data_IF_715563923497
#
_entry.id   IF_715563923497
#
_cell.length_a   1.000
_cell.length_b   1.000
_cell.length_c   1.000
_cell.angle_alpha   90.00
_cell.angle_beta   90.00
_cell.angle_gamma   90.00
#
_symmetry.space_group_name_H-M   'P 1'
#
loop_
_entity.id
_entity.type
_entity.pdbx_description
1 polymer ?
#
# COMPACT_ATOMS: atom_id res chain seq x y z
N UNK A 1 25.73 -5.68 -25.41
CA UNK A 1 26.47 -5.65 -23.90
C UNK A 1 25.54 -4.80 -23.15
N UNK A 2 25.62 -5.10 -21.99
CA UNK A 2 24.79 -4.27 -20.78
C UNK A 2 25.98 -3.38 -20.29
N UNK A 3 25.66 -2.10 -20.21
CA UNK A 3 25.92 -1.30 -19.13
C UNK A 3 25.22 -0.79 -18.52
N UNK A 4 25.30 -0.64 -17.21
CA UNK A 4 25.14 0.05 -15.83
C UNK A 4 25.59 1.05 -15.15
N UNK A 5 25.36 2.60 -14.93
CA UNK A 5 26.27 3.44 -14.31
C UNK A 5 25.77 3.63 -12.97
N UNK A 6 26.61 3.48 -12.35
CA UNK A 6 26.54 4.01 -10.47
C UNK A 6 26.82 5.02 -10.25
N UNK A 7 27.20 5.69 -10.98
CA UNK A 7 27.90 7.34 -9.98
C UNK A 7 27.86 8.24 -11.64
N UNK A 8 27.16 8.88 -11.94
CA UNK A 8 26.68 10.63 -12.51
C UNK A 8 27.89 11.66 -11.83
N UNK A 9 28.56 11.99 -12.03
CA UNK A 9 28.61 13.25 -10.92
C UNK A 9 28.92 14.57 -12.21
N UNK A 10 27.57 14.98 -11.89
CA UNK A 10 27.08 16.25 -12.81
C UNK A 10 27.53 17.55 -12.28
N UNK A 11 28.38 18.35 -12.58
CA UNK A 11 28.88 20.26 -12.48
C UNK A 11 28.05 21.18 -12.95
N UNK A 12 26.93 20.81 -13.89
CA UNK A 12 25.59 21.30 -14.26
C UNK A 12 24.51 20.77 -14.61
N UNK A 13 23.55 21.46 -14.52
CA UNK A 13 22.08 21.25 -15.34
C UNK A 13 22.01 20.19 -16.34
N UNK A 14 22.81 19.94 -17.10
CA UNK A 14 23.14 19.20 -18.34
C UNK A 14 24.34 18.34 -18.63
N UNK A 15 24.52 17.14 -18.77
CA UNK A 15 25.49 16.86 -19.23
C UNK A 15 25.33 15.33 -20.59
N UNK A 16 26.52 15.06 -21.47
CA UNK A 16 26.50 14.42 -22.21
C UNK A 16 27.16 13.41 -21.63
N UNK A 17 26.97 12.21 -21.75
CA UNK A 17 27.50 10.89 -21.67
C UNK A 17 27.65 9.76 -22.90
N UNK A 18 28.88 9.89 -23.80
CA UNK A 18 29.72 9.34 -24.80
C UNK A 18 29.79 7.91 -24.26
N UNK A 19 29.02 7.22 -24.93
CA UNK A 19 29.03 5.29 -24.85
C UNK A 19 29.89 5.22 -25.73
N UNK A 20 31.06 3.81 -25.91
CA UNK A 20 31.79 3.40 -26.51
C UNK A 20 31.37 2.42 -27.19
N UNK A 21 30.08 1.80 -27.35
CA UNK A 21 29.73 0.81 -28.01
C UNK A 21 28.60 0.89 -28.17
N UNK A 22 27.65 0.89 -29.58
CA UNK A 22 26.00 0.42 -29.47
C UNK A 22 25.53 -0.25 -28.72
N UNK A 23 25.03 0.31 -27.58
CA UNK A 23 24.39 -0.33 -26.56
C UNK A 23 22.74 -0.80 -26.74
N UNK A 24 22.00 -1.42 -26.66
CA UNK A 24 20.67 -1.94 -27.01
C UNK A 24 19.86 -0.98 -26.19
N UNK A 25 19.94 -1.46 -24.73
CA UNK A 25 19.11 -0.01 -23.51
C UNK A 25 20.52 -0.30 -22.93
N UNK A 26 20.25 1.40 -22.03
CA UNK A 26 20.64 1.39 -20.57
C UNK A 26 20.15 1.81 -19.50
N UNK A 27 20.77 1.13 -18.59
CA UNK A 27 19.76 0.95 -17.11
C UNK A 27 20.43 2.22 -16.34
N UNK A 28 20.31 3.25 -15.75
CA UNK A 28 21.00 4.20 -14.96
C UNK A 28 20.65 3.66 -13.28
N UNK A 29 21.36 4.14 -12.88
CA UNK A 29 21.56 4.17 -10.69
C UNK A 29 21.28 2.34 -10.70
N UNK A 30 22.63 2.15 -11.14
CA UNK A 30 22.67 0.40 -10.61
C UNK A 30 22.33 0.11 -9.43
N UNK A 31 21.25 -1.06 -9.07
CA UNK A 31 21.00 -1.16 -7.87
C UNK A 31 20.32 -0.32 -6.61
N UNK A 32 19.59 0.63 -7.89
CA UNK A 32 19.08 1.77 -6.83
C UNK A 32 19.66 2.19 -5.88
N UNK A 33 21.34 2.51 -6.20
CA UNK A 33 22.22 3.21 -5.15
C UNK A 33 22.34 4.85 -4.85
N UNK A 34 21.48 5.23 -6.02
CA UNK A 34 21.18 6.52 -5.81
C UNK A 34 19.90 7.30 -5.38
N UNK A 35 20.18 7.98 -4.54
CA UNK A 35 18.67 9.34 -4.26
C UNK A 35 18.21 9.88 -5.70
N UNK A 36 17.81 9.45 -6.68
CA UNK A 36 17.03 9.88 -7.56
C UNK A 36 16.36 8.65 -8.26
N UNK A 37 15.56 9.47 -8.73
CA UNK A 37 14.70 8.61 -10.07
C UNK A 37 14.98 9.04 -11.25
N UNK A 38 15.59 7.67 -12.80
CA UNK A 38 15.50 7.93 -13.97
C UNK A 38 14.18 7.60 -14.64
N UNK A 39 14.59 8.69 -15.66
CA UNK A 39 13.11 8.70 -16.74
C UNK A 39 14.13 8.45 -17.98
N UNK A 40 13.65 7.81 -18.79
CA UNK A 40 14.00 7.45 -20.05
C UNK A 40 13.08 7.77 -21.13
N UNK A 41 13.49 8.06 -21.91
CA UNK A 41 12.35 8.44 -23.31
C UNK A 41 11.71 7.85 -23.62
N UNK A 42 10.88 7.75 -24.92
CA UNK A 42 9.77 6.62 -25.13
C UNK A 42 10.51 5.22 -25.31
N UNK A 43 11.16 5.47 -26.38
CA UNK A 43 12.22 4.64 -26.69
C UNK A 43 12.56 3.41 -25.71
N UNK A 44 13.45 4.34 -24.80
CA UNK A 44 14.49 4.21 -23.91
C UNK A 44 13.64 2.95 -22.86
N UNK A 45 12.33 3.10 -22.86
CA UNK A 45 11.52 2.65 -22.11
C UNK A 45 10.97 1.56 -22.40
N UNK A 46 10.72 1.41 -23.90
CA UNK A 46 10.09 0.27 -24.64
C UNK A 46 11.76 -0.59 -24.76
N UNK A 47 12.67 -0.16 -24.60
CA UNK A 47 13.79 -1.36 -24.79
C UNK A 47 13.76 -1.70 -23.72
N UNK A 48 13.94 -1.12 -22.84
CA UNK A 48 13.87 -1.67 -20.99
C UNK A 48 12.99 -2.59 -20.80
N UNK A 49 12.07 -2.60 -21.31
CA UNK A 49 10.53 -3.38 -20.92
C UNK A 49 10.56 -4.27 -21.66
N UNK A 50 11.19 -4.16 -23.42
CA UNK A 50 11.36 -5.71 -24.16
C UNK A 50 12.51 -6.61 -23.70
N UNK A 51 13.55 -5.90 -23.29
CA UNK A 51 14.32 -6.54 -22.48
C UNK A 51 14.21 -8.06 -21.12
N UNK A 52 12.91 -6.89 -20.60
CA UNK A 52 12.30 -7.46 -19.38
C UNK A 52 11.47 -8.95 -19.74
N UNK A 53 10.74 -8.39 -20.45
CA UNK A 53 9.60 -9.47 -21.42
C UNK A 53 10.29 -10.72 -21.91
N UNK A 54 11.72 -10.34 -23.02
CA UNK A 54 12.87 -11.28 -22.91
C UNK A 54 13.25 -12.27 -22.03
N UNK A 55 14.26 -11.38 -20.98
CA UNK A 55 14.70 -12.53 -19.84
C UNK A 55 14.35 -11.53 -18.59
N UNK A 56 14.10 -11.71 -17.79
CA UNK A 56 13.94 -11.21 -16.32
C UNK A 56 15.42 -11.27 -15.71
N UNK A 57 16.11 -11.82 -16.06
CA UNK A 57 17.58 -12.24 -15.13
C UNK A 57 18.71 -11.07 -15.81
N UNK A 58 18.06 -10.06 -17.01
CA UNK A 58 18.90 -9.17 -17.90
C UNK A 58 19.20 -7.78 -16.86
N UNK A 59 18.57 -8.24 -16.10
CA UNK A 59 18.56 -6.45 -14.87
C UNK A 59 18.70 -7.27 -13.49
N UNK A 60 19.16 -6.84 -12.54
CA UNK A 60 19.21 -7.60 -11.19
C UNK A 60 17.62 -6.77 -10.48
N UNK A 61 17.23 -7.92 -9.26
CA UNK A 61 16.07 -7.66 -8.39
C UNK A 61 15.60 -6.03 -8.26
N UNK A 62 16.59 -5.63 -7.77
CA UNK A 62 17.07 -3.88 -7.22
C UNK A 62 16.64 -3.01 -8.53
N UNK A 63 17.10 -3.21 -9.81
CA UNK A 63 16.82 -2.67 -11.23
C UNK A 63 15.06 -2.80 -11.24
N UNK A 64 14.83 -3.84 -11.26
CA UNK A 64 13.51 -4.18 -11.93
C UNK A 64 12.38 -3.37 -10.82
N UNK A 65 13.16 -3.70 -9.21
CA UNK A 65 12.00 -2.76 -8.42
C UNK A 65 12.12 -1.36 -8.56
N UNK A 66 13.16 -1.20 -9.13
CA UNK A 66 13.78 0.76 -9.02
C UNK A 66 12.90 0.90 -10.33
N UNK A 67 12.83 0.11 -11.30
CA UNK A 67 12.40 0.30 -12.84
C UNK A 67 10.77 0.53 -12.28
N UNK A 68 9.85 -0.51 -11.62
CA UNK A 68 8.70 -0.50 -10.95
C UNK A 68 8.59 1.14 -10.11
N UNK A 69 9.40 1.48 -9.49
CA UNK A 69 8.95 2.24 -8.24
C UNK A 69 9.05 3.94 -9.38
N UNK A 70 10.22 4.48 -10.58
CA UNK A 70 10.28 5.29 -11.40
C UNK A 70 9.36 5.70 -12.06
N UNK A 71 8.73 4.03 -12.84
CA UNK A 71 7.45 4.08 -13.75
C UNK A 71 6.29 4.62 -13.23
N UNK A 72 5.93 4.19 -12.50
CA UNK A 72 4.88 4.83 -11.03
C UNK A 72 4.88 6.38 -11.05
N UNK A 73 6.26 6.61 -10.11
CA UNK A 73 6.17 7.74 -9.85
C UNK A 73 6.27 8.84 -10.47
N UNK A 74 6.71 8.44 -11.93
CA UNK A 74 7.57 9.40 -13.20
C UNK A 74 5.74 9.06 -14.19
N UNK A 75 4.94 8.71 -13.76
CA UNK A 75 3.39 8.54 -14.18
C UNK A 75 2.68 9.40 -13.24
N UNK A 76 2.66 9.47 -11.99
CA UNK A 76 2.36 10.32 -11.25
C UNK A 76 2.61 12.01 -11.42
N UNK A 77 3.62 12.31 -11.39
CA UNK A 77 4.09 13.39 -12.95
C UNK A 77 3.48 13.93 -14.30
N UNK A 78 3.12 12.65 -14.57
CA UNK A 78 2.36 12.04 -16.46
C UNK A 78 3.80 13.19 -16.89
N UNK A 79 4.86 12.36 -16.30
CA UNK A 79 5.98 12.35 -17.71
C UNK A 79 6.02 11.01 -18.45
N UNK A 80 5.40 9.84 -17.41
CA UNK A 80 5.06 8.54 -18.43
C UNK A 80 3.96 8.26 -18.26
N UNK A 81 2.86 7.88 -19.48
CA UNK A 81 1.34 7.39 -19.45
C UNK A 81 1.41 5.85 -18.90
N UNK A 82 0.06 6.00 -17.88
CA UNK A 82 -0.17 5.07 -17.03
C UNK A 82 -0.59 3.34 -18.34
N UNK A 83 -0.72 3.83 -19.40
CA UNK A 83 -0.52 2.68 -20.45
C UNK A 83 0.77 1.76 -20.38
N UNK A 84 2.43 3.11 -20.44
CA UNK A 84 2.96 2.59 -20.56
C UNK A 84 4.13 1.69 -19.07
N UNK A 85 3.21 1.75 -17.90
CA UNK A 85 2.82 1.43 -16.65
C UNK A 85 2.55 0.13 -16.95
N UNK A 86 1.65 0.00 -17.54
CA UNK A 86 0.67 -2.00 -17.35
C UNK A 86 1.77 -2.44 -18.28
N UNK A 87 2.15 -1.89 -19.52
CA UNK A 87 3.16 -2.54 -20.11
C UNK A 87 4.39 -3.23 -19.62
N UNK A 88 4.72 -2.31 -18.78
CA UNK A 88 6.43 -2.74 -18.19
C UNK A 88 5.53 -4.00 -16.96
N UNK A 89 4.46 -3.46 -16.28
CA UNK A 89 4.56 -4.88 -15.49
C UNK A 89 3.87 -6.26 -16.12
N UNK A 90 3.64 -6.47 -17.38
CA UNK A 90 3.13 -7.63 -18.20
C UNK A 90 4.52 -8.46 -17.87
N UNK A 91 5.62 -7.77 -17.66
CA UNK A 91 6.95 -8.91 -17.67
C UNK A 91 7.12 -9.52 -16.34
N UNK A 92 6.28 -9.07 -15.46
CA UNK A 92 6.08 -9.29 -13.72
C UNK A 92 5.10 -10.75 -13.45
N UNK A 93 4.84 -11.74 -14.46
CA UNK A 93 4.05 -12.76 -14.57
C UNK A 93 5.31 -13.80 -14.64
N UNK A 94 6.59 -13.41 -15.10
CA UNK A 94 7.49 -14.11 -14.90
C UNK A 94 9.05 -13.61 -13.85
N UNK A 95 8.55 -12.90 -13.02
CA UNK A 95 9.28 -12.62 -11.48
C UNK A 95 8.56 -13.48 -10.60
N UNK A 96 9.99 -13.50 -9.84
CA UNK A 96 9.96 -14.25 -8.41
C UNK A 96 10.40 -13.87 -7.41
N UNK A 97 11.00 -12.50 -7.68
CA UNK A 97 12.10 -12.28 -6.41
C UNK A 97 11.34 -10.99 -5.78
N UNK A 98 11.30 -11.39 -4.64
CA UNK A 98 10.97 -10.31 -3.72
C UNK A 98 10.41 -8.88 -3.95
N UNK A 99 11.88 -8.21 -4.10
CA UNK A 99 12.04 -7.00 -4.27
C UNK A 99 10.47 -6.04 -5.59
N UNK A 100 11.45 -6.75 -6.40
CA UNK A 100 10.01 -6.32 -7.67
C UNK A 100 8.53 -6.34 -7.78
N UNK A 101 8.23 -7.74 -7.09
CA UNK A 101 6.75 -8.05 -6.55
C UNK A 101 6.32 -6.84 -5.47
N UNK A 102 6.79 -7.05 -4.35
CA UNK A 102 6.60 -6.08 -3.39
C UNK A 102 6.03 -4.57 -3.35
N UNK A 103 7.55 -3.77 -4.45
CA UNK A 103 6.95 -2.95 -5.27
C UNK A 103 5.75 -2.79 -6.01
N UNK A 104 5.32 -3.63 -6.75
CA UNK A 104 4.49 -4.02 -7.89
C UNK A 104 3.03 -4.48 -7.33
N UNK A 105 3.16 -4.78 -6.00
CA UNK A 105 1.94 -5.00 -5.54
C UNK A 105 1.61 -3.75 -4.63
N UNK A 106 2.38 -3.31 -4.04
CA UNK A 106 2.48 -2.06 -3.22
C UNK A 106 1.54 -0.78 -3.86
N UNK A 107 2.47 -0.34 -5.18
CA UNK A 107 1.87 0.49 -6.22
C UNK A 107 0.47 0.02 -7.14
N UNK A 108 0.45 -1.30 -7.16
CA UNK A 108 -1.32 -1.52 -7.71
C UNK A 108 -2.24 -1.15 -6.64
N UNK A 109 -2.10 -1.52 -5.30
CA UNK A 109 -2.51 -1.49 -4.11
C UNK A 109 -3.07 -0.14 -3.87
N UNK A 110 -2.33 0.88 -3.92
CA UNK A 110 -2.29 2.69 -3.86
C UNK A 110 -3.34 2.75 -5.19
N UNK A 111 -2.88 2.15 -6.52
CA UNK A 111 -3.96 3.20 -7.10
C UNK A 111 -5.54 2.13 -7.09
N UNK A 112 -5.46 0.93 -6.74
CA UNK A 112 -6.71 0.08 -6.23
C UNK A 112 -7.81 1.13 -5.66
N UNK A 113 -6.14 1.69 -4.42
CA UNK A 113 -7.69 2.57 -3.48
C UNK A 113 -8.44 3.41 -4.04
N UNK A 114 -7.56 4.37 -4.85
CA UNK A 114 -7.49 5.69 -5.64
C UNK A 114 -9.15 5.52 -6.07
N UNK A 115 -9.21 4.49 -6.89
CA UNK A 115 -9.94 4.24 -7.78
C UNK A 115 -11.37 4.22 -6.74
N UNK A 116 -11.55 3.21 -5.73
CA UNK A 116 -11.97 2.67 -4.80
C UNK A 116 -12.97 4.08 -4.05
N UNK A 117 -11.77 4.69 -3.72
CA UNK A 117 -12.41 5.72 -3.10
C UNK A 117 -12.96 6.75 -3.83
N UNK A 118 -13.19 6.98 -5.59
CA UNK A 118 -13.57 7.50 -6.77
C UNK A 118 -14.76 7.36 -6.62
N UNK A 119 -14.98 5.78 -6.15
CA UNK A 119 -16.26 4.88 -6.04
C UNK A 119 -16.20 4.23 -8.25
N UNK A 120 -14.67 4.54 -8.58
CA UNK A 120 -15.26 3.65 -10.13
C UNK A 120 -15.09 2.15 -10.08
N UNK A 121 -16.14 1.89 -9.30
CA UNK A 121 -16.86 0.46 -9.27
C UNK A 121 -16.35 -0.33 -10.58
N UNK A 122 -16.73 -0.09 -11.85
CA UNK A 122 -16.35 -0.99 -12.89
C UNK A 122 -14.71 -1.38 -13.26
N UNK A 123 -14.04 0.02 -13.37
CA UNK A 123 -12.61 0.13 -13.01
C UNK A 123 -12.08 -0.84 -11.98
N UNK A 124 -12.45 -0.35 -10.83
CA UNK A 124 -12.10 -1.50 -9.57
C UNK A 124 -12.28 -2.97 -9.86
N UNK A 125 -13.35 -3.03 -10.24
CA UNK A 125 -13.76 -4.59 -11.13
C UNK A 125 -12.78 -5.14 -11.95
N UNK A 126 -12.09 -4.23 -13.00
CA UNK A 126 -11.60 -4.80 -14.19
C UNK A 126 -9.75 -4.55 -13.12
N UNK A 127 -9.73 -4.21 -12.27
CA UNK A 127 -8.17 -3.70 -11.88
C UNK A 127 -8.24 -4.86 -11.31
N UNK A 128 -9.03 -5.43 -10.25
CA UNK A 128 -8.79 -6.87 -9.37
C UNK A 128 -8.89 -7.98 -10.86
N UNK A 129 -9.47 -7.97 -11.56
CA UNK A 129 -9.37 -8.95 -12.98
C UNK A 129 -8.05 -8.98 -12.85
N UNK A 130 -7.44 -8.23 -13.36
CA UNK A 130 -6.09 -7.14 -14.18
C UNK A 130 -5.13 -7.90 -12.88
N UNK A 131 -4.94 -7.88 -11.37
CA UNK A 131 -4.10 -8.47 -10.91
C UNK A 131 -4.26 -9.59 -10.38
N UNK A 132 -5.30 -10.42 -10.43
CA UNK A 132 -5.48 -12.01 -10.83
C UNK A 132 -5.13 -12.33 -11.65
N UNK A 133 -4.92 -11.86 -13.08
CA UNK A 133 -4.25 -12.23 -14.37
C UNK A 133 -2.69 -12.30 -13.90
N UNK A 134 -2.49 -11.30 -13.92
CA UNK A 134 -0.94 -11.31 -13.74
C UNK A 134 -0.20 -12.31 -12.17
N UNK A 135 -0.72 -12.01 -11.35
CA UNK A 135 -0.33 -12.45 -10.17
C UNK A 135 -0.90 -13.54 -9.56
N UNK A 136 -2.20 -13.65 -9.95
CA UNK A 136 -2.85 -14.89 -8.87
C UNK A 136 -2.35 -16.34 -9.14
N UNK A 137 -1.58 -16.73 -10.01
CA UNK A 137 -0.83 -18.30 -9.85
C UNK A 137 0.02 -18.23 -8.97
N UNK A 138 0.64 -16.88 -8.81
CA UNK A 138 2.25 -16.76 -7.64
C UNK A 138 1.10 -16.86 -6.71
N UNK A 139 0.23 -16.19 -6.45
CA UNK A 139 -0.53 -16.07 -5.07
C UNK A 139 -1.08 -17.26 -4.88
N UNK A 140 -1.92 -18.13 -5.66
CA UNK A 140 -2.19 -19.60 -5.11
C UNK A 140 -1.21 -20.84 -4.60
N UNK A 141 0.30 -19.76 -5.31
CA UNK A 141 1.22 -21.12 -5.32
C UNK A 141 1.90 -20.77 -3.89
N UNK A 142 1.62 -19.75 -2.97
CA UNK A 142 2.09 -19.66 -1.68
C UNK A 142 2.02 -20.98 -0.53
N UNK A 143 2.75 -21.12 -0.10
CA UNK A 143 2.64 -22.18 0.95
C UNK A 143 2.01 -21.83 2.59
N UNK A 144 1.35 -22.62 3.78
CA UNK A 144 0.65 -22.17 4.77
C UNK A 144 1.85 -22.69 5.90
N UNK A 145 2.54 -23.06 5.73
CA UNK A 145 3.78 -23.61 6.61
C UNK A 145 4.82 -22.57 7.20
N UNK A 146 5.63 -23.01 7.85
CA UNK A 146 6.52 -22.25 8.94
C UNK A 146 7.34 -22.12 7.27
N UNK A 147 8.16 -20.94 7.11
CA UNK A 147 9.36 -20.70 6.19
C UNK A 147 10.13 -19.44 7.17
N UNK A 148 11.53 -19.87 6.92
CA UNK A 148 12.59 -19.08 7.50
C UNK A 148 13.37 -18.50 6.66
N UNK A 149 13.07 -17.87 5.54
CA UNK A 149 13.36 -16.61 4.49
C UNK A 149 12.70 -15.58 4.84
N UNK A 150 13.07 -14.71 6.02
CA UNK A 150 12.51 -13.20 5.79
C UNK A 150 12.12 -12.66 4.43
N UNK A 151 13.15 -12.63 3.25
CA UNK A 151 12.42 -12.39 2.19
C UNK A 151 11.47 -12.96 1.47
N UNK A 152 11.14 -14.10 1.84
CA UNK A 152 10.31 -14.99 1.21
C UNK A 152 8.97 -14.88 2.09
N UNK A 153 9.30 -14.54 3.65
CA UNK A 153 8.00 -14.47 4.12
C UNK A 153 7.40 -13.01 4.26
N UNK A 154 8.42 -11.73 3.35
CA UNK A 154 7.97 -10.56 3.00
C UNK A 154 6.95 -10.74 1.94
N UNK A 155 7.62 -11.78 1.01
CA UNK A 155 7.12 -11.84 -0.46
C UNK A 155 5.38 -12.73 -0.21
N UNK A 156 5.45 -13.45 0.49
CA UNK A 156 4.15 -14.91 1.00
C UNK A 156 3.28 -13.61 1.78
N UNK A 157 3.98 -13.05 2.60
CA UNK A 157 2.59 -11.82 3.06
C UNK A 157 1.96 -11.20 2.56
N UNK A 158 2.84 -10.36 1.42
CA UNK A 158 2.28 -9.07 0.55
C UNK A 158 1.27 -10.12 -0.15
N UNK A 159 1.58 -11.01 -0.72
CA UNK A 159 0.98 -12.17 -1.93
C UNK A 159 -0.40 -12.64 -1.34
N UNK A 160 -0.91 -12.97 -0.15
CA UNK A 160 -1.66 -13.70 0.53
C UNK A 160 -2.18 -12.39 0.69
N UNK A 161 -1.48 -11.59 1.54
CA UNK A 161 -2.53 -10.12 1.91
C UNK A 161 -3.81 -9.77 0.71
N UNK A 162 -2.81 -9.41 -0.63
CA UNK A 162 -3.27 -9.26 -1.81
C UNK A 162 -4.41 -9.87 -1.88
N UNK A 163 -4.15 -11.53 -2.16
CA UNK A 163 -5.28 -12.47 -2.28
C UNK A 163 -6.41 -12.44 -1.76
N UNK A 164 -6.03 -12.46 -0.63
CA UNK A 164 -7.55 -12.33 0.27
C UNK A 164 -8.19 -11.58 1.02
N UNK A 165 -7.36 -10.13 0.32
CA UNK A 165 -8.26 -8.65 0.06
C UNK A 165 -9.10 -8.96 -1.46
N UNK A 166 -9.28 -9.46 -2.23
CA UNK A 166 -9.21 -9.82 -3.82
C UNK A 166 -10.26 -10.65 -3.39
N UNK A 167 -10.31 -11.33 -2.38
CA UNK A 167 -11.63 -12.66 -2.16
C UNK A 167 -11.51 -14.09 -2.88
N UNK A 168 -10.23 -13.99 -3.22
CA UNK A 168 -9.52 -15.19 -3.76
C UNK A 168 -10.22 -16.39 -2.99
N UNK A 169 -10.36 -17.01 -3.17
CA UNK A 169 -11.63 -18.96 -2.34
C UNK A 169 -10.53 -19.03 -2.19
N UNK A 170 -9.32 -19.82 -2.60
CA UNK A 170 -8.16 -20.78 -1.82
C UNK A 170 -7.79 -19.73 -1.23
N UNK A 171 -7.50 -18.07 -0.94
CA UNK A 171 -6.51 -17.89 0.00
C UNK A 171 -7.70 -17.56 1.41
N UNK A 172 -9.20 -17.35 1.11
CA UNK A 172 -9.74 -17.64 2.47
C UNK A 172 -10.26 -18.31 2.84
N UNK A 173 -9.70 -19.62 2.41
CA UNK A 173 -10.49 -21.11 2.65
C UNK A 173 -9.30 -21.72 3.27
N UNK A 174 -8.05 -21.50 2.91
CA UNK A 174 -6.61 -21.91 3.97
C UNK A 174 -6.71 -21.03 5.23
N UNK A 175 -6.58 -19.29 5.16
CA UNK A 175 -7.02 -18.34 5.87
C UNK A 175 -7.65 -19.06 7.40
N UNK A 176 -9.51 -19.48 6.74
CA UNK A 176 -10.06 -19.91 7.69
C UNK A 176 -9.84 -21.27 8.39
N UNK A 177 -9.16 -22.03 7.44
CA UNK A 177 -8.97 -23.63 8.43
C UNK A 177 -7.74 -23.52 9.19
N UNK A 178 -6.42 -22.16 8.95
CA UNK A 178 -5.62 -21.97 9.87
C UNK A 178 -6.52 -20.90 11.38
N UNK A 179 -7.11 -20.68 11.26
CA UNK A 179 -8.21 -20.21 12.36
C UNK A 179 -8.74 -20.70 12.95
N UNK A 180 -9.45 -21.88 12.44
CA UNK A 180 -10.22 -22.61 13.08
C UNK A 180 -9.17 -23.60 13.91
N UNK A 181 -8.06 -24.06 12.71
CA UNK A 181 -7.24 -24.47 14.19
C UNK A 181 -6.47 -24.00 15.12
N UNK A 182 -6.41 -22.77 15.08
CA UNK A 182 -5.79 -21.97 16.09
C UNK A 182 -6.54 -22.14 17.30
N UNK A 183 -8.50 -21.88 16.56
CA UNK A 183 -9.19 -21.54 17.55
C UNK A 183 -9.57 -22.88 18.61
N UNK A 184 -9.53 -24.20 17.78
CA UNK A 184 -9.80 -25.34 18.23
C UNK A 184 -8.78 -25.87 19.24
N UNK A 185 -7.47 -25.33 18.86
CA UNK A 185 -6.54 -25.79 20.04
C UNK A 185 -6.24 -25.09 21.25
N UNK A 186 -7.51 -24.21 21.64
CA UNK A 186 -7.22 -22.94 22.86
C UNK A 186 -5.93 -22.37 22.59
N UNK A 187 -5.77 -21.94 21.38
CA UNK A 187 -4.18 -20.83 20.87
C UNK A 187 -3.28 -21.65 21.37
N UNK A 188 -3.05 -23.01 21.39
CA UNK A 188 -1.62 -24.00 21.69
C UNK A 188 -0.97 -24.23 20.38
N UNK A 189 -1.91 -24.05 19.27
CA UNK A 189 -1.01 -24.31 18.22
C UNK A 189 -0.85 -22.93 17.29
N UNK A 190 0.16 -22.59 17.04
CA UNK A 190 0.39 -21.18 16.38
C UNK A 190 0.34 -20.95 15.16
N UNK A 191 -0.41 -19.85 14.98
CA UNK A 191 0.07 -19.10 13.11
C UNK A 191 1.13 -18.70 13.19
N UNK A 192 1.86 -19.09 11.66
CA UNK A 192 3.01 -18.29 11.36
C UNK A 192 3.32 -16.56 11.56
N UNK A 193 3.74 -16.12 11.93
CA UNK A 193 3.88 -14.58 12.28
C UNK A 193 3.32 -13.94 11.30
N UNK A 194 3.89 -14.27 9.96
CA UNK A 194 3.70 -13.33 8.67
C UNK A 194 2.44 -13.70 8.08
N UNK A 195 1.90 -14.73 8.45
CA UNK A 195 0.37 -15.21 8.07
C UNK A 195 -0.54 -14.47 9.01
N UNK A 196 -0.30 -14.14 10.22
CA UNK A 196 -1.44 -14.03 11.89
C UNK A 196 -2.85 -12.67 11.07
N UNK A 197 -1.69 -11.34 9.88
CA UNK A 197 -2.25 -10.57 9.60
C UNK A 197 -3.54 -11.26 8.42
N UNK A 198 -3.37 -11.71 8.05
CA UNK A 198 -3.88 -12.48 6.54
C UNK A 198 -4.94 -12.97 7.49
N UNK A 199 -4.95 -14.24 8.33
CA UNK A 199 -5.55 -14.87 9.14
C UNK A 199 -6.43 -14.44 9.55
N UNK A 200 -6.18 -13.40 10.98
CA UNK A 200 -7.60 -12.92 11.64
C UNK A 200 -8.26 -11.95 10.78
N UNK A 201 -7.19 -11.40 9.78
CA UNK A 201 -8.20 -10.22 9.06
C UNK A 201 -9.58 -10.75 7.93
N UNK A 202 -9.24 -12.11 7.68
CA UNK A 202 -10.03 -13.07 6.84
C UNK A 202 -11.07 -13.64 8.06
N UNK A 203 -11.10 -13.58 9.33
CA UNK A 203 -11.56 -14.20 10.44
C UNK A 203 -13.05 -12.46 11.03
N UNK A 204 -11.99 -11.69 10.86
CA UNK A 204 -12.81 -10.91 11.50
C UNK A 204 -13.92 -10.00 10.16
N UNK A 205 -13.86 -10.55 9.11
CA UNK A 205 -14.93 -10.09 8.22
C UNK A 205 -16.02 -10.87 8.82
N UNK A 206 -16.30 -11.86 9.67
CA UNK A 206 -17.55 -12.69 10.13
C UNK A 206 -18.02 -11.89 11.39
N UNK A 207 -19.29 -11.32 12.05
CA UNK A 207 -19.45 -10.83 13.69
C UNK A 207 -19.34 -11.90 14.12
N UNK A 208 -19.08 -13.26 14.47
CA UNK A 208 -18.40 -14.39 15.43
C UNK A 208 -17.13 -14.32 15.35
N UNK A 209 -16.29 -14.48 14.33
CA UNK A 209 -14.84 -14.34 14.20
C UNK A 209 -14.21 -12.62 15.06
N UNK A 210 -15.05 -11.40 14.26
CA UNK A 210 -14.77 -10.41 15.05
C UNK A 210 -14.91 -10.29 16.47
N UNK A 211 -16.03 -11.00 17.12
CA UNK A 211 -16.17 -11.20 18.58
C UNK A 211 -15.09 -11.68 19.32
N UNK A 212 -14.42 -13.03 18.55
CA UNK A 212 -13.81 -14.02 18.88
C UNK A 212 -12.40 -13.50 19.15
N UNK A 213 -12.05 -12.88 17.91
CA UNK A 213 -10.69 -11.83 18.29
C UNK A 213 -10.83 -10.78 19.29
N UNK A 214 -11.81 -10.37 19.35
CA UNK A 214 -12.02 -9.10 20.37
C UNK A 214 -11.71 -9.59 21.94
N UNK A 215 -11.70 -11.04 22.53
CA UNK A 215 -12.01 -11.75 22.80
C UNK A 215 -10.59 -12.49 23.08
N UNK A 216 -9.79 -12.78 22.31
CA UNK A 216 -8.30 -12.94 21.94
C UNK A 216 -7.83 -11.54 22.40
N UNK A 217 -7.58 -10.43 21.82
CA UNK A 217 -7.06 -9.43 21.77
C UNK A 217 -6.87 -9.06 23.29
N UNK A 218 -8.12 -9.26 24.36
CA UNK A 218 -8.29 -9.08 25.35
C UNK A 218 -7.62 -9.57 26.57
N UNK A 219 -7.33 -11.19 26.00
CA UNK A 219 -6.54 -11.84 26.86
C UNK A 219 -5.28 -12.49 26.51
N UNK A 220 -4.73 -12.18 25.22
CA UNK A 220 -3.27 -11.95 24.49
C UNK A 220 -1.99 -11.68 26.07
N UNK A 221 -1.27 -11.80 25.79
CA UNK A 221 0.15 -11.61 26.56
C UNK A 221 1.24 -10.88 26.10
N UNK A 222 1.11 -11.39 24.08
CA UNK A 222 2.02 -11.49 23.72
C UNK A 222 1.87 -9.91 22.91
N UNK A 223 2.66 -8.96 22.92
CA UNK A 223 2.10 -7.68 21.91
C UNK A 223 2.12 -7.51 20.66
N UNK A 224 3.18 -7.98 19.86
CA UNK A 224 3.13 -8.41 18.23
C UNK A 224 2.22 -9.51 17.97
N UNK A 225 1.30 -10.08 18.98
CA UNK A 225 0.13 -10.94 18.27
C UNK A 225 -1.27 -10.18 18.42
N UNK A 226 -0.98 -9.17 19.46
CA UNK A 226 -2.11 -8.36 19.70
C UNK A 226 -2.21 -6.95 19.15
N UNK A 227 -1.30 -6.71 18.49
CA UNK A 227 -1.39 -5.67 17.35
C UNK A 227 -1.39 -5.86 16.08
N UNK A 228 -1.69 -7.37 15.91
CA UNK A 228 -2.16 -7.90 14.47
C UNK A 228 -3.70 -8.18 14.84
N UNK A 229 -3.94 -8.83 15.75
CA UNK A 229 -5.25 -9.24 16.07
C UNK A 229 -5.72 -7.30 15.82
N UNK A 230 -5.24 -6.77 16.44
CA UNK A 230 -5.70 -5.18 16.63
C UNK A 230 -6.25 -4.84 15.03
N UNK A 231 -4.98 -5.13 13.76
CA UNK A 231 -5.08 -4.65 12.84
C UNK A 231 -6.15 -5.37 12.12
N UNK A 232 -6.49 -6.98 12.27
CA UNK A 232 -7.06 -7.57 11.49
C UNK A 232 -8.93 -6.99 12.46
N UNK A 233 -9.50 -6.61 13.63
CA UNK A 233 -9.99 -6.10 14.01
C UNK A 233 -10.83 -4.59 13.26
N UNK A 234 -9.09 -3.61 12.92
CA UNK A 234 -9.64 -2.45 12.77
C UNK A 234 -9.84 -2.90 11.24
N UNK A 235 -9.84 -4.04 10.10
CA UNK A 235 -9.94 -3.80 8.95
C UNK A 235 -11.44 -4.19 8.58
N UNK A 236 -12.17 -4.19 9.53
CA UNK A 236 -13.74 -4.52 9.06
C UNK A 236 -14.48 -2.78 9.41
N UNK A 237 -15.48 -3.70 8.25
CA UNK A 237 -16.68 -2.97 7.04
C UNK A 237 -17.84 -2.51 7.40
N UNK A 238 -17.70 -2.87 9.12
CA UNK A 238 -19.04 -2.83 9.63
C UNK A 238 -19.10 -1.21 10.06
N UNK A 239 -19.98 -0.90 10.22
CA UNK A 239 -19.71 1.01 10.81
C UNK A 239 -19.61 0.69 12.22
N UNK A 240 -20.78 -0.08 12.78
CA UNK A 240 -20.58 -0.16 14.60
C UNK A 240 -18.96 -0.60 15.37
N UNK A 241 -18.76 -1.10 14.94
CA UNK A 241 -17.52 -1.99 14.45
C UNK A 241 -16.38 -0.86 14.24
N UNK A 242 -16.56 0.46 13.46
CA UNK A 242 -15.37 0.82 13.08
C UNK A 242 -15.59 2.33 13.90
N UNK A 243 -16.54 2.64 14.86
CA UNK A 243 -17.56 3.92 15.12
C UNK A 243 -16.95 3.61 17.00
N UNK A 244 -16.91 2.42 17.43
CA UNK A 244 -16.60 1.93 18.34
C UNK A 244 -15.20 1.44 19.15
N UNK A 245 -14.17 0.98 17.53
CA UNK A 245 -12.39 0.61 17.97
C UNK A 245 -11.73 2.42 18.03
N UNK A 246 -12.76 3.19 17.06
CA UNK A 246 -12.21 4.58 17.14
C UNK A 246 -12.73 5.18 18.51
N UNK A 247 -13.60 5.09 18.98
CA UNK A 247 -14.23 5.78 20.55
C UNK A 247 -13.32 5.03 21.46
N UNK A 248 -12.76 4.08 21.69
CA UNK A 248 -12.13 2.96 22.37
C UNK A 248 -10.41 3.34 22.56
N UNK A 249 -10.28 3.30 21.13
CA UNK A 249 -8.37 3.69 21.23
C UNK A 249 -8.40 5.66 21.35
N UNK A 250 -9.09 6.09 20.86
CA UNK A 250 -8.91 7.59 21.78
C UNK A 250 -9.86 7.19 23.63
N UNK A 251 -9.92 7.09 23.60
CA UNK A 251 -10.75 6.79 25.47
C UNK A 251 -9.12 5.78 26.13
N UNK A 252 -8.37 5.12 25.95
CA UNK A 252 -7.27 4.61 25.68
C UNK A 252 -7.38 3.45 27.07
N UNK A 253 -8.61 2.64 27.18
CA UNK A 253 -9.13 1.85 27.74
C UNK A 253 -8.77 0.35 27.67
N UNK A 254 -9.71 -0.15 26.59
CA UNK A 254 -9.75 -1.52 26.33
C UNK A 254 -8.57 -1.48 25.05
N UNK A 255 -8.28 -0.56 24.01
CA UNK A 255 -7.68 0.00 23.42
C UNK A 255 -6.49 1.13 23.80
N UNK A 256 -4.88 0.72 24.10
CA UNK A 256 -4.67 1.43 24.54
C UNK A 256 -4.27 2.86 23.85
N UNK A 257 -4.01 4.25 24.17
CA UNK A 257 -4.62 4.97 23.28
C UNK A 257 -2.79 5.19 22.43
N UNK A 258 -2.22 4.52 22.37
CA UNK A 258 -0.71 4.56 21.61
C UNK A 258 -0.69 3.75 20.29
N UNK A 259 -2.19 3.03 20.13
CA UNK A 259 -2.55 1.99 18.93
C UNK A 259 -3.79 3.33 18.03
N UNK A 260 -3.92 4.32 18.71
CA UNK A 260 -5.11 4.58 17.77
C UNK A 260 -4.33 5.29 16.46
N UNK A 261 -2.97 5.95 16.24
CA UNK A 261 -2.93 5.44 14.77
C UNK A 261 -2.73 4.53 13.71
N UNK A 262 -2.11 3.38 14.34
CA UNK A 262 -2.22 2.10 13.53
C UNK A 262 -3.81 1.93 13.26
N UNK A 263 -4.37 1.93 14.12
CA UNK A 263 -6.28 2.06 14.20
C UNK A 263 -6.84 2.71 13.15
N UNK A 264 -6.32 3.92 12.88
CA UNK A 264 -6.82 4.92 11.89
C UNK A 264 -6.27 4.59 10.66
N UNK A 265 -4.77 4.46 10.51
CA UNK A 265 -4.41 4.15 9.38
C UNK A 265 -4.78 2.58 8.43
N UNK A 266 -5.40 1.61 9.77
CA UNK A 266 -5.93 0.54 8.68
C UNK A 266 -7.06 0.33 8.11
N UNK A 267 -7.93 1.34 8.89
CA UNK A 267 -9.46 1.83 8.54
C UNK A 267 -9.36 2.68 7.55
N UNK A 268 -8.57 3.39 7.05
CA UNK A 268 -8.44 4.21 6.33
C UNK A 268 -8.33 3.44 5.06
N UNK A 269 -7.31 2.56 4.50
CA UNK A 269 -7.22 1.43 3.78
C UNK A 269 -8.55 0.61 3.28
N UNK A 270 -9.40 0.65 4.01
CA UNK A 270 -11.22 0.32 4.08
C UNK A 270 -11.89 1.35 3.40
N UNK A 271 -13.06 1.20 2.55
CA UNK A 271 -14.20 1.50 1.88
C UNK A 271 -14.72 2.24 3.02
N UNK A 272 -15.51 1.78 3.81
CA UNK A 272 -16.36 2.18 4.78
C UNK A 272 -15.40 2.75 5.62
N UNK A 273 -14.25 2.29 6.64
CA UNK A 273 -13.46 3.25 7.23
C UNK A 273 -13.04 4.57 6.63
N UNK A 274 -12.69 4.86 5.57
CA UNK A 274 -12.25 6.22 5.18
C UNK A 274 -13.20 7.24 5.49
N UNK A 275 -14.64 6.68 5.44
CA UNK A 275 -15.42 7.99 4.86
C UNK A 275 -15.87 8.32 6.83
N UNK A 276 -15.72 7.07 7.83
CA UNK A 276 -15.91 7.41 9.13
C UNK A 276 -14.37 8.10 10.04
N UNK A 277 -13.22 7.81 9.27
CA UNK A 277 -12.36 7.98 10.02
C UNK A 277 -11.97 9.71 10.10
N UNK A 278 -12.11 9.99 8.78
CA UNK A 278 -11.67 11.55 8.67
C UNK A 278 -12.76 12.59 9.54
N UNK A 279 -14.12 12.38 9.21
CA UNK A 279 -15.23 12.91 10.28
C UNK A 279 -14.53 12.61 12.06
N UNK A 280 -14.25 11.42 11.70
CA UNK A 280 -14.11 11.46 13.59
C UNK A 280 -12.68 12.23 14.13
N UNK A 281 -11.95 12.02 12.94
CA UNK A 281 -10.46 13.09 13.35
C UNK A 281 -11.38 14.50 13.42
N UNK A 282 -11.83 14.55 12.46
CA UNK A 282 -12.13 16.51 12.48
C UNK A 282 -13.08 16.99 13.61
N UNK A 283 -13.86 15.91 14.49
CA UNK A 283 -14.88 15.86 14.83
C UNK A 283 -13.63 16.18 16.83
N UNK A 284 -12.93 14.99 17.14
CA UNK A 284 -12.16 14.54 18.49
C UNK A 284 -10.60 15.17 17.91
N UNK A 285 -10.38 16.03 17.19
CA UNK A 285 -8.76 16.74 16.57
C UNK A 285 -8.38 17.18 18.53
N UNK A 286 -9.24 18.15 19.21
CA UNK A 286 -8.45 18.33 20.10
C UNK A 286 -8.34 17.40 21.24
N UNK A 287 -8.92 16.26 21.42
CA UNK A 287 -8.88 15.46 22.25
C UNK A 287 -7.78 14.52 21.90
N UNK A 288 -7.54 14.43 20.45
CA UNK A 288 -6.07 13.86 19.57
C UNK A 288 -5.00 14.55 20.09
N UNK A 289 -5.12 16.09 19.65
CA UNK A 289 -3.90 16.22 19.67
C UNK A 289 -3.57 16.67 21.90
N UNK A 290 -4.47 16.76 22.33
CA UNK A 290 -4.29 16.10 24.16
C UNK A 290 -3.40 15.43 24.18
N UNK A 291 -3.94 14.39 23.67
CA UNK A 291 -2.88 13.05 23.86
C UNK A 291 -1.64 12.71 22.89
N UNK A 292 -1.59 13.48 22.01
CA UNK A 292 -0.48 13.34 21.24
C UNK A 292 0.13 15.03 20.61
N UNK A 293 1.70 15.01 21.22
CA UNK A 293 1.54 16.70 21.02
C UNK A 293 1.41 16.79 19.63
N UNK A 294 1.46 18.19 19.10
CA UNK A 294 1.20 18.96 17.47
C UNK A 294 2.67 18.70 16.98
N UNK A 295 2.49 18.34 15.99
CA UNK A 295 4.10 17.69 15.33
C UNK A 295 4.93 16.33 15.33
N UNK A 296 4.35 15.94 16.22
CA UNK A 296 4.88 14.51 16.52
C UNK A 296 4.17 13.31 15.60
N UNK A 297 5.21 12.27 15.47
CA UNK A 297 4.96 11.47 14.53
C UNK A 297 3.51 10.52 14.52
N UNK A 298 2.84 10.61 15.58
CA UNK A 298 1.53 10.05 15.38
C UNK A 298 0.66 10.78 14.62
N UNK A 299 1.07 12.33 15.08
CA UNK A 299 0.05 13.44 14.26
C UNK A 299 -0.12 13.04 13.18
N UNK A 300 1.32 12.71 12.51
CA UNK A 300 1.76 12.86 11.40
C UNK A 300 1.08 12.03 10.51
N UNK A 301 1.04 10.48 10.91
CA UNK A 301 0.84 9.73 10.72
C UNK A 301 -0.75 9.32 10.49
N UNK A 302 -1.71 10.21 11.27
CA UNK A 302 -3.05 10.62 11.45
C UNK A 302 -3.19 11.26 10.14
N UNK A 303 -2.71 12.30 10.26
CA UNK A 303 -2.79 13.47 9.22
C UNK A 303 -2.78 12.45 7.73
N UNK A 304 -1.24 11.65 7.28
CA UNK A 304 -1.34 11.18 6.42
C UNK A 304 -2.58 10.27 6.15
N UNK A 305 -2.29 9.47 7.01
CA UNK A 305 -3.54 8.14 6.71
C UNK A 305 -5.01 8.77 5.95
N UNK A 306 -5.25 9.79 6.89
CA UNK A 306 -6.93 9.97 6.65
C UNK A 306 -7.11 10.64 5.31
N UNK A 307 -5.63 11.57 4.96
CA UNK A 307 -5.91 12.18 3.56
C UNK A 307 -5.60 11.72 2.47
N UNK A 308 -4.12 10.87 2.41
CA UNK A 308 -3.22 10.43 1.65
C UNK A 308 -4.07 10.13 -0.07
N UNK A 309 -4.95 9.63 0.21
CA UNK A 309 -6.05 8.68 -0.88
C UNK A 309 -7.41 9.34 -1.55
N UNK A 310 -7.37 11.08 -0.62
CA UNK A 310 -8.33 11.96 -1.67
C UNK A 310 -7.73 12.47 -2.22
N UNK A 311 -8.89 12.39 -3.54
CA UNK A 311 -8.22 13.12 -4.95
C UNK A 311 -9.33 14.04 -5.59
N UNK A 312 -10.48 14.43 -4.51
CA UNK A 312 -11.35 15.17 -5.43
C UNK A 312 -10.81 17.11 -5.01
N UNK A 313 -11.63 17.89 -5.80
CA UNK A 313 -11.47 19.25 -5.52
C UNK A 313 -12.26 19.42 -4.06
N UNK A 314 -13.00 18.74 -3.41
CA UNK A 314 -13.86 18.88 -2.54
C UNK A 314 -13.19 18.41 -1.13
N UNK A 315 -12.51 17.54 -1.31
CA UNK A 315 -12.05 16.50 -0.22
C UNK A 315 -10.52 17.88 -0.03
N UNK A 316 -9.78 18.71 -0.85
CA UNK A 316 -9.07 19.63 -1.27
C UNK A 316 -9.14 20.28 0.12
N UNK A 317 -10.48 21.21 -0.68
CA UNK A 317 -11.21 21.76 0.23
C UNK A 317 -11.35 22.16 1.80
N UNK A 318 -11.92 20.53 2.00
CA UNK A 318 -12.82 20.20 3.12
C UNK A 318 -11.13 19.83 4.00
N UNK A 319 -10.26 19.66 3.83
CA UNK A 319 -8.89 19.63 4.13
C UNK A 319 -8.27 21.02 4.59
N UNK A 320 -7.80 21.83 3.19
CA UNK A 320 -7.57 23.27 3.60
C UNK A 320 -8.61 24.17 4.76
N UNK A 321 -10.00 23.92 4.65
CA UNK A 321 -10.96 24.57 5.86
C UNK A 321 -10.35 23.43 6.71
N UNK A 322 -10.61 22.67 6.95
CA UNK A 322 -10.07 21.99 8.19
C UNK A 322 -9.22 22.55 9.12
N UNK A 323 -7.69 22.31 8.44
CA UNK A 323 -6.52 22.65 9.23
C UNK A 323 -6.00 24.72 9.18
N UNK A 324 -6.87 24.84 8.15
CA UNK A 324 -6.97 26.51 8.66
C UNK A 324 -7.77 26.87 9.49
N UNK A 325 -8.98 26.21 9.73
CA UNK A 325 -9.71 26.82 11.03
C UNK A 325 -8.67 26.47 12.39
N UNK A 326 -8.01 26.01 12.43
CA UNK A 326 -6.98 25.11 13.83
C UNK A 326 -5.97 26.26 13.98
N UNK A 327 -5.77 27.47 13.39
CA UNK A 327 -4.85 28.02 12.86
C UNK A 327 -3.60 27.16 14.35
N UNK A 328 -2.97 28.26 15.47
CA UNK A 328 -1.69 27.35 16.19
C UNK A 328 -2.03 25.96 16.43
N UNK A 329 -3.07 25.27 16.48
CA UNK A 329 -3.55 23.82 17.15
C UNK A 329 -3.39 22.93 15.67
N UNK A 330 -2.91 23.19 14.66
CA UNK A 330 -2.33 22.77 13.07
C UNK A 330 -1.75 23.10 11.71
N UNK A 331 -2.40 24.55 11.72
CA UNK A 331 -2.19 24.80 10.70
C UNK A 331 -1.00 24.92 9.87
N UNK A 332 0.47 24.83 10.78
CA UNK A 332 1.22 25.28 10.81
C UNK A 332 2.04 23.93 10.09
N UNK A 333 1.10 22.63 10.25
CA UNK A 333 2.23 21.91 10.11
C UNK A 333 2.60 21.37 9.04
N UNK A 334 3.71 20.99 8.80
CA UNK A 334 4.41 20.24 7.43
C UNK A 334 3.43 19.23 6.84
N UNK A 335 3.28 18.63 7.95
CA UNK A 335 2.40 17.45 7.49
C UNK A 335 0.65 17.86 6.57
N UNK A 336 0.96 18.87 7.24
CA UNK A 336 -0.84 19.38 6.45
C UNK A 336 -0.37 20.17 5.41
N UNK A 337 0.83 20.84 5.08
CA UNK A 337 1.43 21.06 3.79
C UNK A 337 1.29 19.81 2.77
N UNK A 338 2.12 18.70 2.75
CA UNK A 338 2.34 17.77 2.44
C UNK A 338 1.09 16.49 2.15
N UNK A 339 -0.22 16.86 3.42
CA UNK A 339 -1.50 16.18 2.61
C UNK A 339 -2.36 17.14 1.22
N UNK A 340 -2.30 17.91 1.76
CA UNK A 340 -2.85 19.25 0.51
C UNK A 340 -2.01 19.01 -0.85
N UNK A 341 -0.91 19.05 -0.97
CA UNK A 341 -0.12 18.94 -1.83
C UNK A 341 -0.70 17.47 -2.88
N UNK A 342 -0.27 16.38 -1.62
CA UNK A 342 -0.40 14.68 -1.89
C UNK A 342 -2.37 14.87 -2.81
N UNK A 343 -3.20 15.32 -1.95
CA UNK A 343 -4.44 15.38 -2.54
C UNK A 343 -4.59 16.47 -4.10
N UNK A 344 -3.84 17.31 -4.15
CA UNK A 344 -4.01 18.07 -5.90
C UNK A 344 -2.70 16.79 -6.49
N UNK A 345 -2.02 16.21 -6.30
CA UNK A 345 -0.97 15.30 -7.16
C UNK A 345 -1.81 14.02 -7.53
N UNK A 346 -2.96 13.58 -6.53
CA UNK A 346 -3.83 12.47 -6.84
C UNK A 346 -4.72 12.85 -7.76
N UNK A 347 -5.62 13.88 -7.21
CA UNK A 347 -6.55 14.57 -8.53
C UNK A 347 -6.08 14.93 -10.15
N UNK A 348 -5.23 15.20 -9.86
CA UNK A 348 -4.41 15.40 -11.41
C UNK A 348 -4.04 14.31 -12.08
N UNK A 349 -3.85 13.33 -10.83
CA UNK A 349 -2.78 11.74 -11.65
C UNK A 349 -4.39 11.14 -12.21
N UNK A 350 -5.51 11.12 -11.34
CA UNK A 350 -6.63 10.51 -11.32
C UNK A 350 -7.43 11.41 -12.59
N UNK A 351 -7.38 12.64 -13.07
CA UNK A 351 -8.44 13.06 -14.22
C UNK A 351 -7.32 12.74 -15.27
N UNK A 352 -5.90 12.64 -15.14
CA UNK A 352 -5.35 12.48 -16.31
C UNK A 352 -5.21 10.88 -16.92
N UNK A 353 -5.20 9.85 -15.73
CA UNK A 353 -5.21 8.64 -16.16
C UNK A 353 -6.56 7.47 -16.13
N UNK A 354 -7.51 8.24 -15.40
CA UNK A 354 -8.70 7.68 -15.30
C UNK A 354 -9.29 7.50 -16.86
N UNK A 355 -9.05 7.98 -18.36
CA UNK A 355 -9.28 7.69 -19.46
C UNK A 355 -8.67 6.27 -20.14
N UNK A 356 -7.13 6.04 -19.45
CA UNK A 356 -6.09 5.28 -19.77
C UNK A 356 -6.75 4.16 -19.70
N UNK A 357 -7.22 4.43 -18.47
CA UNK A 357 -7.35 3.17 -17.07
C UNK A 357 -8.82 2.20 -17.53
N UNK A 358 -9.78 3.29 -18.03
CA UNK A 358 -11.10 2.67 -18.66
C UNK A 358 -10.72 1.75 -19.81
N UNK A 359 -10.14 2.26 -20.60
CA UNK A 359 -9.98 1.68 -22.38
C UNK A 359 -9.46 0.49 -22.21
N UNK A 360 -7.90 0.56 -21.21
CA UNK A 360 -7.05 -0.79 -21.25
C UNK A 360 -7.32 -2.35 -20.29
N UNK A 361 -7.48 -1.48 -19.10
CA UNK A 361 -8.42 -2.71 -18.06
C UNK A 361 -9.73 -2.76 -18.60
#
# INVERSE_FOLDING_TARGET
MIMCLSALFCVSHLATLKVSDSVKWLKLNYMNTGFYIVHYGDEGWATLIDALKTDVNTLTPHDRASLIHNIFALSRLGRVSFRQVLSLLDYATNETETAPLTEALSQLSSVYRLLNKRQELRLVARMKAYVCSHFGQLMDSQDWGEEESVSRLELRSALLEMACSLGRQNCTDQAMALYDQWTNSNHTKQIPGDLQRVVFSVAAKSDLGWRSLMEAYSSSTYDSEKRKILQALASTQDPQSIVWILSAGLEGGIIQTQELPLVISTMSDGFAGHLFVWDFVKENWDRIIEKFPVGSYPIQSIIKSTTSQFSTQTHLEEVQGFFSSLKERGSQMRSVQEALETIELNQLWMDRNLPTLRHWL
#
